data_IF_520400507781
#
_entry.id   IF_520400507781
#
_cell.length_a   1.000
_cell.length_b   1.000
_cell.length_c   1.000
_cell.angle_alpha   90.00
_cell.angle_beta   90.00
_cell.angle_gamma   90.00
#
_symmetry.space_group_name_H-M   'P 1'
#
loop_
_entity.id
_entity.type
_entity.pdbx_description
1 polymer ?
#
# COMPACT_ATOMS: atom_id res chain seq x y z
N UNK A 1 -54.22 14.06 15.42
CA UNK A 1 -52.71 14.98 14.64
C UNK A 1 -51.75 15.33 15.01
N UNK A 2 -50.80 14.28 15.55
CA UNK A 2 -49.31 14.31 15.79
C UNK A 2 -48.72 13.17 15.59
N UNK A 3 -49.16 12.36 14.49
CA UNK A 3 -48.56 11.07 14.12
C UNK A 3 -47.78 11.29 13.10
N UNK A 4 -47.67 12.24 12.16
CA UNK A 4 -46.90 12.48 10.40
C UNK A 4 -46.17 13.43 10.70
N UNK A 5 -45.67 13.88 11.63
CA UNK A 5 -44.89 15.16 11.85
C UNK A 5 -43.41 14.47 12.36
N UNK A 6 -43.27 13.09 12.89
CA UNK A 6 -42.48 12.32 13.65
C UNK A 6 -41.33 11.63 12.71
N UNK A 7 -42.08 11.49 11.41
CA UNK A 7 -41.30 10.55 10.39
C UNK A 7 -41.22 11.35 9.01
N UNK A 8 -41.18 12.82 9.31
CA UNK A 8 -40.30 13.65 8.49
C UNK A 8 -39.19 14.18 9.31
N UNK A 9 -39.08 14.46 10.35
CA UNK A 9 -37.90 14.53 11.26
C UNK A 9 -36.42 13.98 10.98
N UNK A 10 -36.61 12.30 10.48
CA UNK A 10 -35.89 11.22 10.25
C UNK A 10 -34.55 11.63 9.27
N UNK A 11 -35.23 12.14 8.26
CA UNK A 11 -34.68 11.76 6.97
C UNK A 11 -34.35 13.31 6.70
N UNK A 12 -33.79 14.39 7.19
CA UNK A 12 -33.18 15.66 7.04
C UNK A 12 -31.31 15.46 7.66
N UNK A 13 -31.11 14.98 8.72
CA UNK A 13 -30.05 14.55 9.27
C UNK A 13 -28.65 13.75 8.40
N UNK A 14 -29.77 12.31 8.35
CA UNK A 14 -29.09 11.19 7.71
C UNK A 14 -28.74 11.63 6.03
N UNK A 15 -29.65 12.53 5.40
CA UNK A 15 -29.39 13.01 4.23
C UNK A 15 -28.38 14.27 3.64
N UNK A 16 -28.41 15.41 4.39
CA UNK A 16 -27.13 15.75 4.38
C UNK A 16 -26.02 14.99 5.08
N UNK A 17 -25.68 13.82 5.79
CA UNK A 17 -24.72 13.01 5.52
C UNK A 17 -23.94 12.16 4.64
N UNK A 18 -25.04 12.07 3.90
CA UNK A 18 -25.02 10.99 2.37
C UNK A 18 -24.81 11.98 1.53
N UNK A 19 -24.44 13.11 1.72
CA UNK A 19 -24.18 13.81 0.37
C UNK A 19 -22.81 14.95 0.02
N UNK A 20 -21.84 14.67 1.55
CA UNK A 20 -20.32 14.71 1.36
C UNK A 20 -19.76 13.29 1.61
N UNK A 21 -20.09 12.57 1.35
CA UNK A 21 -19.36 10.91 1.09
C UNK A 21 -18.61 10.67 0.99
N UNK A 22 -18.53 11.38 -0.62
CA UNK A 22 -17.67 11.41 -1.63
C UNK A 22 -15.91 11.90 -1.90
N UNK A 23 -16.14 13.22 -1.05
CA UNK A 23 -14.80 13.93 -0.82
C UNK A 23 -14.06 13.81 0.44
N UNK A 24 -14.93 13.35 1.78
CA UNK A 24 -14.31 12.73 3.17
C UNK A 24 -14.09 11.38 2.97
N UNK A 25 -12.92 10.65 3.74
CA UNK A 25 -12.63 9.28 3.95
C UNK A 25 -13.29 8.71 5.24
N UNK A 26 -13.13 8.06 5.51
CA UNK A 26 -13.75 7.08 6.98
C UNK A 26 -12.04 7.33 7.68
N UNK A 27 -12.05 8.15 8.81
CA UNK A 27 -10.43 8.11 9.30
C UNK A 27 -10.86 6.90 10.36
N UNK A 28 -9.71 6.44 10.71
CA UNK A 28 -9.12 5.19 11.53
C UNK A 28 -9.33 6.23 12.59
N UNK A 29 -9.59 5.75 13.61
CA UNK A 29 -9.88 5.64 15.18
C UNK A 29 -8.90 5.80 15.96
N UNK A 30 -8.77 6.54 16.89
CA UNK A 30 -7.31 6.05 18.10
C UNK A 30 -7.71 5.04 18.68
N UNK A 31 -8.98 4.11 18.72
CA UNK A 31 -9.05 2.69 19.19
C UNK A 31 -8.73 1.49 18.27
N UNK A 32 -8.90 1.93 17.24
CA UNK A 32 -8.21 0.70 16.17
C UNK A 32 -7.25 0.86 15.90
N UNK A 33 -6.36 1.94 15.63
CA UNK A 33 -5.13 2.21 15.80
C UNK A 33 -4.14 1.18 17.00
N UNK A 34 -5.11 1.72 18.40
CA UNK A 34 -4.57 0.81 19.41
C UNK A 34 -4.63 -0.47 19.31
N UNK A 35 -6.11 -1.06 18.63
CA UNK A 35 -6.17 -2.72 18.36
C UNK A 35 -4.88 -2.99 17.12
N UNK A 36 -4.97 -2.38 16.24
CA UNK A 36 -3.96 -2.44 15.28
C UNK A 36 -2.45 -3.00 15.68
N UNK A 37 -1.92 -1.77 16.66
CA UNK A 37 -0.76 -1.81 17.56
C UNK A 37 -0.68 -3.15 18.72
N UNK A 38 -2.12 -3.66 19.04
CA UNK A 38 -1.82 -4.69 20.42
C UNK A 38 -1.59 -5.71 19.10
N UNK A 39 -2.29 -6.02 17.92
CA UNK A 39 -2.56 -7.15 17.40
C UNK A 39 -0.34 -7.47 16.93
N UNK A 40 -0.05 -6.29 16.23
CA UNK A 40 1.22 -6.34 16.04
C UNK A 40 2.74 -5.82 17.12
N UNK A 41 2.13 -6.63 18.31
CA UNK A 41 2.88 -6.46 19.18
C UNK A 41 3.99 -7.40 19.47
N UNK A 42 3.94 -8.14 18.82
CA UNK A 42 5.12 -9.24 18.78
C UNK A 42 6.19 -9.04 17.29
N UNK A 43 6.06 -7.86 16.92
CA UNK A 43 6.54 -7.28 15.45
C UNK A 43 7.28 -6.13 16.44
N UNK A 44 8.86 -5.38 16.39
CA UNK A 44 9.18 -4.28 16.66
C UNK A 44 8.91 -2.91 16.04
N UNK A 45 8.43 -1.97 16.14
CA UNK A 45 8.06 -1.15 15.11
C UNK A 45 8.53 -0.69 13.84
N UNK A 46 9.89 -0.90 13.91
CA UNK A 46 11.05 -0.38 12.87
C UNK A 46 10.44 -1.43 12.15
N UNK A 47 10.37 -2.95 12.16
CA UNK A 47 10.64 -4.23 11.53
C UNK A 47 8.94 -4.08 10.73
N UNK A 48 7.63 -2.84 11.09
CA UNK A 48 6.46 -2.98 10.95
C UNK A 48 6.59 -2.22 9.65
N UNK A 49 7.20 -0.75 10.09
CA UNK A 49 7.60 0.12 9.45
C UNK A 49 8.17 -0.24 7.87
N UNK A 50 9.37 -0.87 7.91
CA UNK A 50 9.77 -1.70 7.09
C UNK A 50 8.80 -2.48 5.98
N UNK A 51 7.94 -3.24 7.17
CA UNK A 51 6.83 -3.92 5.84
C UNK A 51 5.98 -3.51 5.02
N UNK A 52 5.58 -2.16 5.99
CA UNK A 52 4.70 -1.46 5.43
C UNK A 52 5.10 -0.20 3.98
N UNK A 53 6.76 -0.28 4.43
CA UNK A 53 7.30 0.77 3.22
C UNK A 53 7.27 -0.20 1.99
N UNK A 54 8.25 -0.97 2.68
CA UNK A 54 8.50 -1.94 0.86
C UNK A 54 6.99 -2.68 -0.18
N UNK A 55 6.04 -3.01 1.20
CA UNK A 55 4.58 -3.51 -0.03
C UNK A 55 4.37 -2.67 -0.31
N UNK A 56 4.33 -1.19 0.23
CA UNK A 56 3.27 -0.19 -0.08
C UNK A 56 4.45 0.24 -1.52
N UNK A 57 5.57 0.11 -1.76
CA UNK A 57 6.49 0.27 -2.82
C UNK A 57 6.50 -0.84 -3.78
N UNK A 58 5.99 -1.96 -3.48
CA UNK A 58 5.92 -2.91 -4.40
C UNK A 58 4.32 -2.78 -4.87
N UNK A 59 3.32 -2.60 -4.48
CA UNK A 59 2.08 -1.92 -4.87
C UNK A 59 2.36 -0.81 -6.32
N UNK A 60 2.80 0.09 -5.58
CA UNK A 60 3.36 1.17 -6.39
C UNK A 60 3.99 0.50 -7.88
N UNK A 61 5.03 -0.37 -7.92
CA UNK A 61 5.92 -1.09 -8.96
C UNK A 61 5.16 -1.54 -9.86
N UNK A 62 3.98 -2.27 -9.39
CA UNK A 62 2.87 -3.62 -9.78
C UNK A 62 2.00 -2.34 -10.66
N UNK A 63 1.74 -1.11 -9.83
CA UNK A 63 0.70 -0.42 -10.74
C UNK A 63 1.42 -0.09 -11.82
N UNK A 64 2.73 0.78 -12.08
CA UNK A 64 3.62 0.94 -13.22
C UNK A 64 3.50 -0.11 -14.18
N UNK A 65 3.45 -1.16 -13.90
CA UNK A 65 4.27 -2.12 -14.95
C UNK A 65 3.03 -2.88 -15.57
N UNK A 66 1.50 -3.10 -14.60
CA UNK A 66 0.17 -3.10 -15.47
C UNK A 66 -0.65 -1.91 -15.80
N UNK A 67 0.52 -0.51 -16.38
CA UNK A 67 -0.19 0.02 -16.59
C UNK A 67 -1.27 0.99 -16.07
N UNK A 68 -1.41 1.16 -14.85
CA UNK A 68 -2.82 1.10 -14.27
C UNK A 68 -2.79 2.99 -13.81
N UNK A 69 -3.53 3.87 -14.33
CA UNK A 69 -3.42 4.77 -13.49
C UNK A 69 -3.20 5.00 -12.03
N UNK A 70 -2.35 6.24 -11.88
CA UNK A 70 -1.72 6.60 -10.74
C UNK A 70 -2.78 6.29 -9.42
N UNK A 71 -4.02 6.95 -10.20
CA UNK A 71 -5.13 6.87 -9.17
C UNK A 71 -5.83 5.58 -8.18
N UNK A 72 -5.73 4.85 -9.49
CA UNK A 72 -5.58 3.43 -8.66
C UNK A 72 -5.18 2.60 -8.08
N UNK A 73 -3.64 2.96 -7.96
CA UNK A 73 -2.70 2.47 -7.91
C UNK A 73 -2.80 3.15 -5.87
N UNK A 74 -2.90 4.55 -6.07
CA UNK A 74 -2.87 5.03 -4.61
C UNK A 74 -4.03 4.78 -3.66
N UNK A 75 -5.35 4.40 -4.43
CA UNK A 75 -6.54 3.89 -3.59
C UNK A 75 -5.92 2.23 -3.14
N UNK A 76 -5.51 1.83 -4.00
CA UNK A 76 -4.84 0.85 -3.57
C UNK A 76 -3.98 0.50 -2.35
N UNK A 77 -3.34 1.62 -2.13
CA UNK A 77 -2.30 1.29 -0.86
C UNK A 77 -3.02 1.93 0.04
N UNK A 78 -4.06 2.64 0.33
CA UNK A 78 -4.74 3.27 1.12
C UNK A 78 -5.49 2.32 2.00
N UNK A 79 -6.02 0.83 0.44
CA UNK A 79 -6.73 -0.10 0.66
C UNK A 79 -6.18 -1.12 1.81
N UNK A 80 -4.89 -1.45 1.44
CA UNK A 80 -3.70 -2.01 1.66
C UNK A 80 -3.41 -1.55 3.39
N UNK A 81 -3.55 -0.66 3.78
CA UNK A 81 -3.00 0.15 4.77
C UNK A 81 -3.92 0.43 5.81
N UNK A 82 -5.47 0.35 5.14
CA UNK A 82 -6.99 0.12 6.11
C UNK A 82 -7.08 -1.32 6.67
N UNK A 83 -6.49 -2.31 5.53
CA UNK A 83 -6.35 -3.72 6.20
C UNK A 83 -5.67 -3.82 7.28
N UNK A 84 -4.29 -2.97 7.40
CA UNK A 84 -3.23 -3.77 8.01
C UNK A 84 -3.71 -2.89 9.61
N UNK A 85 -4.73 -2.25 9.69
CA UNK A 85 -5.24 -1.38 10.80
C UNK A 85 -5.69 -2.61 11.48
N UNK A 86 -6.70 -3.60 10.88
CA UNK A 86 -7.42 -4.50 11.08
C UNK A 86 -7.07 -5.97 11.29
N UNK A 87 -5.84 -6.27 10.67
CA UNK A 87 -5.17 -7.13 10.56
C UNK A 87 -3.53 -7.63 11.08
N UNK A 88 -3.37 -8.69 11.77
CA UNK A 88 -1.78 -8.56 11.53
C UNK A 88 -0.83 -8.95 10.60
N UNK A 89 -0.11 -8.09 10.36
CA UNK A 89 1.06 -7.89 9.49
C UNK A 89 1.44 -8.93 8.86
N UNK A 90 1.37 -10.22 9.95
CA UNK A 90 2.12 -11.53 9.86
C UNK A 90 1.32 -12.82 10.16
N UNK A 91 -0.03 -12.59 9.87
CA UNK A 91 -0.85 -13.78 10.59
C UNK A 91 -1.69 -14.44 9.06
N UNK A 92 -1.17 -14.21 7.96
CA UNK A 92 -1.79 -14.46 6.57
C UNK A 92 -0.51 -14.74 5.90
N UNK A 93 -0.71 -14.82 4.72
CA UNK A 93 0.18 -14.12 3.49
C UNK A 93 1.08 -13.17 3.47
N UNK A 94 2.25 -13.36 3.30
CA UNK A 94 3.18 -12.15 3.70
C UNK A 94 3.25 -11.53 2.28
N UNK A 95 2.87 -9.92 2.79
CA UNK A 95 2.57 -8.47 1.83
C UNK A 95 2.52 -8.44 0.68
N UNK A 96 3.54 -9.26 0.30
CA UNK A 96 3.52 -9.53 -1.76
C UNK A 96 1.64 -9.98 -2.29
N UNK A 97 1.57 -11.33 -2.00
CA UNK A 97 0.04 -11.71 -1.67
C UNK A 97 -0.99 -10.54 -1.29
N UNK A 98 -0.65 -9.95 -0.32
CA UNK A 98 -1.95 -8.88 0.14
C UNK A 98 -2.12 -7.95 -0.99
N UNK A 99 -0.75 -7.23 -0.92
CA UNK A 99 -0.40 -5.75 -1.92
C UNK A 99 -1.28 -6.72 -3.78
N UNK A 100 -0.56 -7.74 -4.00
CA UNK A 100 -1.74 -8.26 -5.05
C UNK A 100 -2.90 -8.43 -5.01
N UNK A 101 -3.55 -8.70 -4.01
CA UNK A 101 -5.06 -9.15 -3.74
C UNK A 101 -5.63 -7.44 -3.86
N UNK A 102 -5.10 -6.62 -3.24
CA UNK A 102 -5.85 -5.74 -2.96
C UNK A 102 -5.41 -4.28 -4.12
N UNK A 103 -4.23 -4.76 -4.79
CA UNK A 103 -4.47 -4.07 -6.45
C UNK A 103 -5.76 -4.54 -7.42
N UNK A 104 -5.44 -6.12 -7.48
CA UNK A 104 -6.57 -6.86 -8.01
C UNK A 104 -7.79 -6.09 -7.48
N UNK A 105 -8.54 -6.25 -6.66
CA UNK A 105 -9.95 -5.50 -5.80
C UNK A 105 -9.74 -4.16 -6.40
N UNK A 106 -8.98 -3.19 -6.08
CA UNK A 106 -9.05 -2.02 -6.43
C UNK A 106 -8.82 -1.76 -8.34
N UNK A 107 -8.22 -2.38 -8.87
CA UNK A 107 -8.50 -2.26 -10.53
C UNK A 107 -9.43 -2.90 -11.32
N UNK A 108 -10.38 -4.00 -10.13
CA UNK A 108 -11.39 -4.82 -10.56
C UNK A 108 -12.60 -3.56 -10.29
N UNK A 109 -13.06 -2.73 -9.09
CA UNK A 109 -13.83 -1.73 -9.09
C UNK A 109 -13.68 -0.59 -10.08
N UNK A 110 -12.62 -0.28 -10.62
CA UNK A 110 -12.15 0.77 -11.25
C UNK A 110 -13.20 0.89 -12.63
N UNK A 111 -12.30 1.83 -13.68
CA UNK A 111 -12.49 1.61 -14.86
C UNK A 111 -11.45 1.21 -15.82
N UNK A 112 -10.58 0.60 -15.16
CA UNK A 112 -9.29 -0.50 -15.35
C UNK A 112 -9.51 -1.57 -15.25
N UNK A 113 -10.12 -2.17 -15.13
CA UNK A 113 -9.92 -4.03 -14.60
C UNK A 113 -8.80 -4.31 -15.51
N UNK A 114 -8.30 -5.29 -14.39
CA UNK A 114 -6.90 -5.93 -14.92
C UNK A 114 -7.34 -7.72 -14.39
N UNK A 115 -6.73 -8.42 -15.67
CA UNK A 115 -6.92 -9.91 -15.21
C UNK A 115 -6.14 -10.18 -14.74
N UNK A 116 -6.46 -11.62 -13.51
CA UNK A 116 -5.57 -12.11 -12.49
C UNK A 116 -4.09 -12.23 -13.09
N UNK A 117 -4.03 -13.29 -14.46
CA UNK A 117 -3.04 -13.53 -15.11
C UNK A 117 -2.32 -12.30 -15.39
N UNK A 118 -2.48 -11.22 -15.92
CA UNK A 118 -1.59 -10.21 -15.63
C UNK A 118 -0.90 -9.48 -14.33
N UNK A 119 -1.91 -9.54 -13.82
CA UNK A 119 -1.11 -9.49 -12.14
C UNK A 119 -0.26 -10.61 -11.57
N UNK A 120 -0.81 -11.70 -11.78
CA UNK A 120 0.17 -12.79 -11.23
C UNK A 120 1.46 -12.81 -11.86
N UNK A 121 1.55 -12.67 -13.06
CA UNK A 121 2.72 -12.20 -13.84
C UNK A 121 3.71 -11.15 -13.30
N UNK A 122 2.90 -10.20 -13.36
CA UNK A 122 3.79 -8.36 -13.22
C UNK A 122 4.25 -9.15 -11.56
N UNK A 123 3.60 -9.80 -10.98
CA UNK A 123 4.18 -9.75 -9.34
C UNK A 123 5.22 -10.96 -9.66
N UNK A 124 5.13 -12.24 -10.17
CA UNK A 124 5.99 -13.04 -10.42
C UNK A 124 7.54 -12.21 -11.05
N UNK A 125 6.94 -11.16 -11.84
CA UNK A 125 8.33 -10.36 -12.79
C UNK A 125 8.97 -10.26 -11.55
N UNK A 126 8.31 -9.45 -10.61
CA UNK A 126 9.04 -8.11 -9.61
C UNK A 126 9.55 -8.76 -8.80
N UNK A 127 9.03 -10.03 -8.55
CA UNK A 127 10.26 -10.62 -7.34
C UNK A 127 11.03 -11.81 -8.09
N UNK A 128 10.92 -11.71 -9.18
CA UNK A 128 12.07 -12.29 -9.75
C UNK A 128 13.94 -12.16 -9.21
N UNK A 129 14.67 -12.76 -9.48
CA UNK A 129 16.42 -12.01 -9.59
C UNK A 129 16.81 -11.35 -10.45
N UNK A 130 15.81 -10.79 -11.46
CA UNK A 130 16.44 -9.91 -12.50
C UNK A 130 15.58 -8.98 -12.18
N UNK A 131 14.25 -8.58 -11.58
CA UNK A 131 13.63 -7.37 -11.05
C UNK A 131 14.50 -6.03 -10.09
N UNK A 132 14.44 -5.09 -10.18
CA UNK A 132 15.13 -3.95 -9.27
C UNK A 132 14.25 -4.46 -8.11
N UNK A 133 13.27 -4.68 -7.97
CA UNK A 133 12.60 -5.15 -6.14
C UNK A 133 12.77 -6.58 -5.87
N UNK A 134 13.75 -7.07 -6.78
CA UNK A 134 14.30 -8.61 -5.86
C UNK A 134 13.80 -8.99 -4.23
N UNK A 135 13.49 -9.60 -4.06
CA UNK A 135 13.74 -10.29 -2.58
C UNK A 135 15.29 -10.64 -2.33
N UNK A 136 15.79 -10.97 -3.28
CA UNK A 136 17.44 -11.03 -3.00
C UNK A 136 17.98 -10.70 -3.92
N UNK A 137 18.98 -9.46 -3.22
CA UNK A 137 19.13 -8.30 -3.48
C UNK A 137 20.35 -8.50 -5.10
N UNK A 138 20.82 -7.54 -5.86
CA UNK A 138 21.58 -7.76 -7.15
C UNK A 138 22.44 -8.94 -6.94
N UNK A 139 22.55 -10.09 -6.91
CA UNK A 139 23.23 -11.07 -6.99
C UNK A 139 24.09 -10.74 -8.07
N UNK A 140 25.12 -9.81 -7.98
CA UNK A 140 26.21 -9.63 -9.43
C UNK A 140 25.88 -10.03 -10.93
N UNK A 141 24.62 -10.93 -11.43
CA UNK A 141 24.22 -10.98 -12.60
C UNK A 141 24.09 -9.79 -13.43
N UNK A 142 24.44 -9.01 -13.37
CA UNK A 142 24.69 -8.07 -14.57
C UNK A 142 25.55 -7.90 -15.54
N UNK A 143 25.37 -9.12 -16.03
CA UNK A 143 26.28 -9.73 -17.36
C UNK A 143 25.66 -10.33 -18.27
N UNK A 144 24.61 -11.11 -17.51
CA UNK A 144 24.04 -12.02 -18.52
C UNK A 144 22.74 -11.81 -18.77
N UNK A 145 22.13 -12.18 -20.43
CA UNK A 145 20.76 -11.85 -20.62
C UNK A 145 19.45 -12.12 -19.93
N UNK A 146 18.47 -11.61 -19.29
CA UNK A 146 17.87 -11.95 -18.41
C UNK A 146 16.60 -12.96 -19.37
N UNK A 147 17.25 -14.31 -18.62
CA UNK A 147 16.83 -15.40 -19.09
C UNK A 147 15.13 -15.74 -19.44
N UNK A 148 14.28 -15.62 -20.17
CA UNK A 148 12.84 -15.54 -20.03
C UNK A 148 12.21 -16.53 -19.64
N UNK A 149 12.76 -17.89 -19.54
CA UNK A 149 11.89 -18.92 -18.61
C UNK A 149 12.18 -18.34 -17.12
N UNK A 150 12.82 -17.79 -16.15
CA UNK A 150 13.19 -16.92 -15.28
C UNK A 150 11.76 -16.26 -14.89
N UNK A 151 11.18 -15.81 -15.72
CA UNK A 151 9.71 -14.99 -15.20
C UNK A 151 8.38 -16.21 -15.93
N UNK A 152 8.29 -17.21 -15.91
CA UNK A 152 7.44 -17.53 -16.90
C UNK A 152 6.61 -18.09 -15.86
N UNK A 153 5.37 -17.99 -15.41
CA UNK A 153 4.42 -18.72 -14.35
C UNK A 153 3.70 -20.11 -15.41
N UNK A 154 4.47 -21.05 -14.52
CA UNK A 154 3.63 -22.50 -14.76
C UNK A 154 1.92 -22.34 -14.51
N UNK A 155 1.47 -23.27 -15.13
CA UNK A 155 -0.23 -23.02 -15.64
C UNK A 155 -0.48 -23.91 -14.12
N UNK A 156 0.09 -24.57 -13.11
CA UNK A 156 0.00 -24.78 -12.01
C UNK A 156 -0.11 -23.97 -10.85
N UNK A 157 1.61 -23.25 -10.82
CA UNK A 157 1.83 -21.98 -10.34
C UNK A 157 0.48 -21.08 -10.43
N UNK A 158 0.26 -21.00 -11.55
CA UNK A 158 -0.92 -19.77 -11.93
C UNK A 158 -1.92 -20.27 -10.98
N UNK A 159 -2.22 -21.34 -11.13
CA UNK A 159 -3.88 -21.34 -10.59
C UNK A 159 -3.74 -21.30 -8.65
N UNK A 160 -2.33 -22.28 -8.57
CA UNK A 160 -2.42 -21.87 -6.55
C UNK A 160 -2.45 -20.39 -6.46
N UNK A 161 -0.99 -19.31 -7.01
CA UNK A 161 -1.30 -18.29 -6.81
C UNK A 161 -3.01 -17.27 -7.21
N UNK A 162 -3.68 -17.62 -8.08
CA UNK A 162 -4.95 -17.13 -8.49
C UNK A 162 -5.87 -17.60 -7.35
N UNK A 163 -5.96 -18.71 -7.30
CA UNK A 163 -7.03 -19.25 -5.64
C UNK A 163 -6.36 -18.20 -4.68
N UNK A 164 -5.15 -18.45 -4.25
CA UNK A 164 -4.84 -17.61 -3.07
C UNK A 164 -5.41 -16.17 -3.07
N UNK A 165 -4.91 -15.35 -4.29
CA UNK A 165 -5.47 -13.45 -4.30
C UNK A 165 -7.08 -13.75 -4.08
N UNK A 166 -7.76 -14.90 -5.00
CA UNK A 166 -9.56 -14.45 -4.66
C UNK A 166 -9.95 -14.67 -3.47
N UNK A 167 -8.89 -15.41 -2.47
CA UNK A 167 -9.16 -15.96 -0.92
C UNK A 167 -9.39 -14.70 -0.53
N UNK A 168 -8.00 -13.95 -0.51
CA UNK A 168 -7.47 -12.97 0.06
C UNK A 168 -8.60 -11.87 -0.31
N UNK A 169 -8.77 -11.35 -1.43
CA UNK A 169 -9.84 -10.47 -1.92
C UNK A 169 -11.14 -10.50 -1.21
N UNK A 170 -11.77 -12.01 -0.92
CA UNK A 170 -12.44 -12.27 0.05
C UNK A 170 -12.52 -11.62 1.54
N UNK A 171 -11.11 -11.94 1.74
CA UNK A 171 -10.78 -11.35 3.61
C UNK A 171 -10.64 -10.13 3.85
N UNK A 172 -10.07 -9.13 2.55
CA UNK A 172 -10.13 -7.92 2.56
C UNK A 172 -11.33 -7.36 2.52
N UNK A 173 -12.80 -7.48 1.34
CA UNK A 173 -13.97 -7.31 1.55
C UNK A 173 -14.65 -7.50 2.79
N UNK A 174 -14.45 -8.18 3.49
CA UNK A 174 -14.80 -8.84 4.77
C UNK A 174 -14.39 -7.87 5.90
N UNK A 175 -12.68 -7.69 6.19
CA UNK A 175 -12.51 -6.93 7.14
C UNK A 175 -12.93 -5.44 7.13
N UNK A 176 -12.43 -4.96 5.63
CA UNK A 176 -12.79 -3.50 5.60
C UNK A 176 -14.55 -3.18 5.36
N UNK A 177 -15.46 -4.02 5.55
CA UNK A 177 -16.94 -4.10 6.06
C UNK A 177 -17.38 -3.72 4.21
N UNK A 178 -16.78 -3.99 3.11
CA UNK A 178 -16.86 -3.51 1.78
C UNK A 178 -16.85 -1.63 1.29
N UNK A 179 -16.42 -1.26 2.50
CA UNK A 179 -16.22 0.13 2.45
C UNK A 179 -14.41 0.54 1.70
N UNK A 180 -14.73 0.26 -0.09
CA UNK A 180 -13.53 0.35 -0.90
C UNK A 180 -13.68 1.59 -0.96
N UNK A 181 -14.52 2.98 -0.74
CA UNK A 181 -14.26 4.23 -1.20
C UNK A 181 -13.07 4.51 -0.69
N UNK A 182 -12.56 5.09 -1.64
CA UNK A 182 -11.17 6.40 -1.12
C UNK A 182 -11.07 7.76 -1.95
N UNK A 183 -11.40 8.70 -1.23
CA UNK A 183 -10.99 10.43 -2.06
C UNK A 183 -9.46 10.45 -2.29
N UNK A 184 -8.88 10.85 -2.81
CA UNK A 184 -7.34 11.11 -3.15
C UNK A 184 -7.61 13.15 -3.05
N UNK A 185 -6.36 13.70 -2.44
CA UNK A 185 -5.99 14.19 -2.19
C UNK A 185 -5.84 15.58 -3.94
N UNK A 186 -5.00 14.66 -4.85
CA UNK A 186 -4.39 15.09 -6.08
C UNK A 186 -5.52 16.11 -6.63
N UNK A 187 -6.48 15.93 -6.94
CA UNK A 187 -7.57 16.92 -7.48
C UNK A 187 -7.54 18.31 -6.72
N UNK A 188 -7.95 17.93 -5.41
CA UNK A 188 -7.91 18.77 -4.45
C UNK A 188 -6.88 19.75 -4.61
N UNK A 189 -5.68 19.70 -4.22
CA UNK A 189 -4.40 20.20 -4.40
C UNK A 189 -4.43 20.84 -5.69
N UNK A 190 -5.21 20.36 -6.66
CA UNK A 190 -4.86 21.39 -8.01
C UNK A 190 -5.81 22.53 -7.73
N UNK A 191 -7.01 22.12 -7.48
CA UNK A 191 -8.03 22.75 -6.90
C UNK A 191 -7.66 24.62 -5.97
N UNK A 192 -7.08 23.77 -4.85
CA UNK A 192 -6.02 25.04 -3.91
C UNK A 192 -5.24 25.98 -4.79
N UNK A 193 -4.26 25.05 -5.27
CA UNK A 193 -3.40 26.10 -6.26
C UNK A 193 -3.99 27.19 -7.16
N UNK A 194 -4.75 26.76 -7.50
CA UNK A 194 -5.92 27.43 -8.61
C UNK A 194 -6.72 28.62 -7.54
N UNK A 195 -7.25 28.39 -6.86
CA UNK A 195 -7.85 29.29 -5.79
C UNK A 195 -6.54 30.30 -5.35
N UNK A 196 -5.65 29.71 -5.13
CA UNK A 196 -4.41 30.70 -4.47
C UNK A 196 -3.65 31.61 -6.04
N UNK A 197 -4.29 31.50 -6.76
CA UNK A 197 -3.64 31.99 -8.16
C UNK A 197 -2.55 31.89 -8.95
N UNK A 198 -1.88 30.96 -8.67
CA UNK A 198 -0.29 30.62 -8.93
C UNK A 198 -0.44 29.81 -10.34
N UNK A 199 -1.94 29.71 -11.02
CA UNK A 199 -2.16 29.31 -12.43
C UNK A 199 -2.15 30.86 -13.38
N UNK A 200 -2.39 31.73 -12.98
CA UNK A 200 -2.63 32.62 -13.45
C UNK A 200 -1.65 33.80 -13.83
N UNK A 201 -0.35 33.90 -13.10
CA UNK A 201 1.04 34.43 -13.54
C UNK A 201 1.97 33.66 -14.19
N UNK A 202 2.14 32.59 -15.37
CA UNK A 202 3.02 31.85 -15.82
C UNK A 202 3.76 32.10 -16.80
N UNK A 203 4.78 33.73 -16.33
CA UNK A 203 6.01 34.29 -16.99
C UNK A 203 7.40 33.09 -16.43
N UNK A 204 7.20 32.08 -14.98
CA UNK A 204 8.03 32.07 -14.89
C UNK A 204 7.90 29.94 -14.25
N UNK A 205 6.53 29.82 -14.46
CA UNK A 205 6.26 28.78 -14.60
C UNK A 205 5.94 27.81 -12.90
N UNK A 206 6.35 29.34 -11.91
CA UNK A 206 6.59 28.56 -10.60
C UNK A 206 5.12 27.98 -10.49
N UNK A 207 3.71 28.03 -10.63
CA UNK A 207 2.54 27.29 -10.09
C UNK A 207 2.97 25.85 -10.96
N UNK A 208 2.96 25.84 -11.98
CA UNK A 208 3.80 24.41 -12.38
C UNK A 208 4.25 23.63 -12.06
N UNK A 209 5.68 24.18 -11.39
CA UNK A 209 6.51 23.33 -10.67
C UNK A 209 6.57 22.99 -9.14
N UNK A 210 5.00 24.26 -8.60
CA UNK A 210 4.53 23.83 -7.63
C UNK A 210 3.79 22.59 -7.40
N UNK A 211 2.89 22.83 -8.39
CA UNK A 211 2.17 20.97 -8.37
C UNK A 211 2.93 19.94 -8.78
N UNK A 212 3.68 20.21 -9.71
CA UNK A 212 4.39 18.59 -9.80
C UNK A 212 5.23 18.49 -8.58
N UNK A 213 5.78 19.04 -7.45
CA UNK A 213 6.31 19.12 -6.07
C UNK A 213 5.17 18.78 -5.01
N UNK A 214 4.23 19.22 -5.08
CA UNK A 214 2.98 18.75 -4.27
C UNK A 214 2.39 17.06 -4.68
N UNK A 215 1.97 17.02 -6.37
CA UNK A 215 2.03 15.83 -6.68
C UNK A 215 2.88 14.81 -5.86
N UNK A 216 4.53 15.18 -5.92
CA UNK A 216 5.42 13.98 -5.77
C UNK A 216 5.50 14.18 -4.00
N UNK A 217 4.53 14.84 -3.34
CA UNK A 217 4.14 14.69 -1.68
C UNK A 217 3.34 13.78 -1.41
N UNK A 218 2.37 14.26 -2.16
CA UNK A 218 1.15 13.09 -2.06
C UNK A 218 1.32 11.76 -2.57
N UNK A 219 2.10 11.69 -3.76
CA UNK A 219 2.90 9.90 -3.93
C UNK A 219 3.68 9.89 -2.89
N UNK A 220 4.49 9.98 -2.43
CA UNK A 220 5.14 9.69 -1.20
C UNK A 220 4.91 9.59 0.01
N UNK A 221 3.40 10.31 0.27
CA UNK A 221 2.83 10.09 1.27
C UNK A 221 2.12 8.97 1.41
N UNK A 222 1.86 8.41 0.07
CA UNK A 222 1.16 6.74 -0.25
C UNK A 222 1.98 5.67 0.54
N UNK A 223 3.24 6.14 0.47
CA UNK A 223 4.41 4.73 1.14
C UNK A 223 5.00 5.05 2.24
N UNK A 224 4.56 6.00 3.16
CA UNK A 224 4.87 6.48 4.22
C UNK A 224 4.29 5.33 5.17
N UNK A 225 5.12 5.00 6.24
CA UNK A 225 4.52 3.83 7.11
C UNK A 225 3.71 4.58 8.18
N UNK A 226 3.56 5.70 8.53
CA UNK A 226 3.01 6.85 9.22
C UNK A 226 1.24 7.08 8.80
N UNK A 227 0.65 6.03 7.66
CA UNK A 227 -0.47 6.14 7.49
C UNK A 227 -1.29 7.37 7.53
N UNK A 228 -0.55 8.28 6.84
CA UNK A 228 -1.27 9.82 6.98
C UNK A 228 -2.39 9.81 6.34
N UNK A 229 -3.16 9.02 5.36
CA UNK A 229 -4.19 8.79 4.64
C UNK A 229 -5.36 8.35 5.30
N UNK A 230 -5.23 7.53 6.31
CA UNK A 230 -6.04 7.05 7.28
C UNK A 230 -6.16 7.85 8.34
N UNK A 231 -5.30 8.76 8.85
CA UNK A 231 -5.41 9.28 10.01
C UNK A 231 -6.06 10.92 9.66
N UNK A 232 -5.56 11.25 8.10
CA UNK A 232 -6.25 12.91 7.97
C UNK A 232 -7.17 13.13 6.56
N UNK A 233 -8.28 14.06 6.41
CA UNK A 233 -8.71 14.02 5.49
C UNK A 233 -8.18 14.73 4.09
N UNK A 234 -8.91 14.49 2.90
CA UNK A 234 -7.69 14.36 1.50
C UNK A 234 -7.50 16.59 2.00
N UNK A 235 -8.62 17.41 2.68
CA UNK A 235 -8.13 18.80 2.48
C UNK A 235 -6.97 18.71 3.25
N UNK A 236 -6.69 18.66 4.57
CA UNK A 236 -5.04 18.71 5.41
C UNK A 236 -4.27 18.30 4.87
N UNK A 237 -4.65 16.63 3.85
CA UNK A 237 -3.15 16.34 3.25
C UNK A 237 -2.68 17.56 1.82
N UNK A 238 -3.96 17.70 1.18
CA UNK A 238 -3.76 18.69 -0.04
C UNK A 238 -3.06 19.88 0.66
N UNK A 239 -3.41 21.10 1.42
CA UNK A 239 -3.09 21.65 2.29
C UNK A 239 -1.68 21.81 2.96
N UNK A 240 -1.26 20.16 3.55
CA UNK A 240 0.05 20.37 4.02
C UNK A 240 0.94 20.35 2.94
N UNK A 241 0.50 19.22 1.69
CA UNK A 241 2.15 19.49 0.42
C UNK A 241 1.65 20.87 -0.10
N UNK A 242 0.88 21.60 -0.30
CA UNK A 242 1.42 22.77 -0.66
C UNK A 242 2.06 23.65 0.15
N UNK A 243 1.82 23.50 1.19
CA UNK A 243 2.73 24.44 2.59
C UNK A 243 4.57 23.98 1.81
N UNK A 244 4.53 23.00 2.34
CA UNK A 244 5.53 22.46 2.13
C UNK A 244 6.62 22.51 0.78
N UNK A 245 5.59 22.05 -0.39
CA UNK A 245 5.81 22.72 -1.69
C UNK A 245 6.17 23.58 -2.53
N UNK A 246 5.53 24.72 -1.69
CA UNK A 246 5.71 26.16 -1.56
C UNK A 246 6.82 26.70 -1.21
N UNK A 247 7.64 26.32 -0.24
CA UNK A 247 8.29 26.56 0.58
C UNK A 247 9.86 25.71 0.08
N UNK A 248 9.70 24.74 -0.60
CA UNK A 248 11.14 24.09 -1.17
C UNK A 248 11.14 25.12 -3.14
N UNK A 249 9.59 25.58 -3.83
CA UNK A 249 9.97 25.94 -4.99
C UNK A 249 9.89 27.52 -4.65
N UNK A 250 9.97 28.19 -3.39
CA UNK A 250 10.07 29.52 -3.41
C UNK A 250 9.11 30.67 -3.66
N UNK A 251 7.63 29.65 -3.78
CA UNK A 251 6.88 29.97 -3.99
C UNK A 251 5.85 31.09 -2.72
N UNK A 252 5.73 32.25 -2.82
CA UNK A 252 5.65 33.61 -2.33
C UNK A 252 3.71 32.87 -1.30
N UNK A 253 3.44 31.83 -0.36
CA UNK A 253 2.26 31.81 0.37
C UNK A 253 1.57 33.42 1.21
N UNK A 254 0.33 33.62 1.42
CA UNK A 254 -0.38 34.38 2.26
C UNK A 254 0.19 34.48 3.26
N UNK A 255 0.37 35.72 3.88
CA UNK A 255 0.57 35.82 5.43
C UNK A 255 -0.05 35.76 6.60
N UNK A 256 -1.80 35.45 5.77
CA UNK A 256 -2.79 35.11 6.54
C UNK A 256 -2.28 33.62 6.82
N UNK A 257 -3.77 33.54 8.17
CA UNK A 257 -4.01 31.30 8.04
C UNK A 257 -4.77 30.82 6.92
N UNK A 258 -3.91 31.23 5.30
CA UNK A 258 -4.59 30.89 4.68
C UNK A 258 -5.41 29.25 4.39
N UNK A 259 -4.39 28.23 5.66
CA UNK A 259 -4.92 26.74 5.63
C UNK A 259 -6.44 26.75 6.20
N UNK A 260 -6.93 27.62 6.69
CA UNK A 260 -8.18 27.66 7.45
C UNK A 260 -9.23 27.97 6.33
N UNK A 261 -8.88 28.34 5.00
CA UNK A 261 -10.01 28.27 4.51
C UNK A 261 -10.14 27.18 3.70
N UNK A 262 -9.27 26.16 3.89
CA UNK A 262 -9.27 24.75 3.44
C UNK A 262 -8.98 23.67 4.17
N UNK A 263 -10.44 23.86 5.53
CA UNK A 263 -10.34 23.21 6.62
C UNK A 263 -9.23 22.08 7.38
N UNK A 264 -8.23 23.22 7.46
CA UNK A 264 -7.10 22.77 7.89
C UNK A 264 -6.55 23.51 9.35
N UNK A 265 -6.43 22.66 10.55
CA UNK A 265 -5.78 23.31 11.57
C UNK A 265 -4.38 23.95 11.72
N UNK A 266 -3.73 24.64 12.42
CA UNK A 266 -2.50 24.75 12.51
C UNK A 266 -1.61 23.66 13.27
N UNK A 267 -2.44 22.75 13.80
CA UNK A 267 -1.72 21.83 14.72
C UNK A 267 -1.16 20.94 13.47
N UNK A 268 -2.37 20.06 12.88
CA UNK A 268 -2.62 19.27 11.81
C UNK A 268 -1.62 19.60 10.56
N UNK A 269 -1.52 21.22 10.43
CA UNK A 269 -0.80 21.50 8.82
C UNK A 269 0.96 21.25 9.47
N UNK A 270 1.25 21.66 10.96
CA UNK A 270 3.11 21.60 11.38
C UNK A 270 3.05 19.91 11.55
N UNK A 271 2.04 18.79 11.84
CA UNK A 271 1.92 17.47 12.14
C UNK A 271 2.47 16.93 10.85
N UNK A 272 1.97 17.58 9.92
CA UNK A 272 1.61 16.73 8.23
C UNK A 272 3.02 17.23 7.55
N UNK A 273 3.00 18.67 8.11
CA UNK A 273 4.68 18.93 7.44
C UNK A 273 5.61 18.31 7.74
N UNK A 274 5.82 18.21 9.08
CA UNK A 274 6.55 17.48 9.43
C UNK A 274 7.18 16.21 8.51
N UNK A 275 5.56 15.35 8.96
CA UNK A 275 4.95 13.65 8.23
C UNK A 275 5.63 13.49 7.25
N UNK A 276 5.31 15.13 5.82
CA UNK A 276 5.92 14.45 4.43
C UNK A 276 6.97 14.37 4.53
N UNK A 277 8.07 15.43 5.09
CA UNK A 277 8.95 15.02 5.06
C UNK A 277 10.12 14.07 5.52
N UNK A 278 9.44 13.66 6.81
CA UNK A 278 9.96 12.47 7.29
C UNK A 278 10.92 11.03 6.46
N UNK A 279 10.20 10.76 5.46
CA UNK A 279 10.31 10.11 4.84
C UNK A 279 11.59 9.84 4.18
N UNK A 280 12.15 11.01 3.55
CA UNK A 280 13.89 10.60 3.19
C UNK A 280 14.67 10.30 4.45
N UNK A 281 14.37 10.99 5.44
CA UNK A 281 15.12 9.98 6.63
C UNK A 281 14.81 8.50 7.15
N UNK A 282 13.29 7.90 6.94
CA UNK A 282 12.88 6.67 6.98
C UNK A 282 13.97 5.68 5.44
N UNK A 283 14.00 6.45 4.44
CA UNK A 283 14.65 5.64 3.42
C UNK A 283 16.18 5.51 3.94
N UNK A 284 16.65 6.65 4.39
CA UNK A 284 17.92 6.52 4.57
C UNK A 284 18.25 5.26 5.50
N UNK A 285 17.09 5.36 6.75
CA UNK A 285 17.59 3.97 7.86
C UNK A 285 17.13 3.02 7.34
N UNK A 286 15.84 2.57 6.49
CA UNK A 286 15.80 1.34 5.66
C UNK A 286 17.20 0.98 4.83
N UNK A 287 17.78 1.64 3.80
CA UNK A 287 19.09 1.40 3.13
C UNK A 287 19.86 1.32 4.30
N UNK A 288 20.19 1.89 5.17
CA UNK A 288 21.16 1.43 6.37
C UNK A 288 20.79 0.18 6.69
N UNK A 289 19.63 -0.10 7.07
CA UNK A 289 19.16 -1.36 7.58
C UNK A 289 19.65 -2.68 6.77
N UNK A 290 18.47 -2.64 5.50
CA UNK A 290 18.56 -3.64 4.04
C UNK A 290 19.75 -4.07 2.93
N UNK A 291 20.35 -2.89 3.24
CA UNK A 291 21.31 -2.41 2.33
C UNK A 291 20.51 -1.78 0.79
N UNK A 292 21.27 -1.43 0.06
CA UNK A 292 20.71 -0.31 -1.11
C UNK A 292 20.63 -1.35 -2.05
N UNK A 293 20.73 -2.73 -2.44
CA UNK A 293 19.95 -3.71 -3.22
C UNK A 293 19.01 -4.40 -3.19
N UNK A 294 18.79 -4.38 -1.72
CA UNK A 294 17.54 -4.97 -0.73
C UNK A 294 16.06 -4.60 -1.84
N UNK A 295 15.70 -5.17 -2.74
CA UNK A 295 14.34 -4.59 -3.73
C UNK A 295 12.74 -5.03 -2.65
N UNK A 296 12.97 -6.15 -1.94
CA UNK A 296 12.02 -6.58 -1.43
C UNK A 296 12.33 -7.37 0.22
N UNK A 297 11.54 -7.18 1.07
CA UNK A 297 11.79 -7.53 2.19
C UNK A 297 10.75 -9.21 2.39
N UNK A 298 11.40 -9.74 2.29
CA UNK A 298 10.74 -11.59 2.66
C UNK A 298 10.46 -11.95 4.03
N UNK A 299 9.65 -12.87 4.34
CA UNK A 299 9.38 -13.37 5.70
C UNK A 299 10.44 -13.90 6.67
N UNK A 300 11.72 -14.23 5.80
CA UNK A 300 12.74 -15.03 6.54
C UNK A 300 13.57 -13.87 6.79
N UNK A 301 13.39 -12.90 5.78
CA UNK A 301 14.52 -11.92 6.46
C UNK A 301 13.81 -11.12 7.50
N UNK A 302 12.64 -10.74 7.52
CA UNK A 302 12.00 -10.22 8.72
C UNK A 302 12.05 -11.66 10.11
N UNK A 303 12.28 -12.63 10.06
CA UNK A 303 12.44 -13.71 10.87
C UNK A 303 14.24 -13.67 11.45
N UNK A 304 15.08 -13.26 10.18
CA UNK A 304 16.40 -13.07 11.09
C UNK A 304 16.67 -12.33 11.46
N UNK A 305 15.74 -10.80 11.23
CA UNK A 305 16.37 -9.32 12.36
C UNK A 305 15.66 -9.68 13.52
N UNK A 306 14.86 -10.63 13.43
CA UNK A 306 13.81 -10.57 14.60
C UNK A 306 14.87 -11.77 15.69
N UNK A 307 15.28 -12.45 14.96
CA UNK A 307 16.70 -13.64 15.82
C UNK A 307 17.85 -12.97 16.33
N UNK A 308 18.29 -12.00 15.49
CA UNK A 308 19.11 -10.98 15.97
C UNK A 308 19.07 -10.16 16.96
N UNK A 309 17.68 -9.44 16.64
CA UNK A 309 17.25 -8.80 18.37
C UNK A 309 17.00 -9.99 19.80
N UNK A 310 16.94 -10.98 19.27
CA UNK A 310 16.54 -11.72 20.30
C UNK A 310 15.01 -12.00 20.84
N UNK A 311 14.21 -12.13 19.60
CA UNK A 311 12.51 -12.16 19.41
C UNK A 311 12.42 -13.38 18.37
N UNK A 312 11.79 -14.33 19.05
CA UNK A 312 11.01 -15.30 18.31
C UNK A 312 9.85 -15.22 18.34
N UNK A 313 8.82 -15.07 16.74
CA UNK A 313 7.46 -15.07 16.94
C UNK A 313 6.54 -16.32 17.13
N UNK A 314 5.68 -16.03 18.34
CA UNK A 314 5.05 -17.42 18.45
C UNK A 314 4.45 -18.21 17.03
N UNK A 315 5.15 -19.71 17.37
CA UNK A 315 4.94 -20.28 16.19
C UNK A 315 3.11 -19.86 15.75
N UNK A 316 2.97 -19.77 14.85
CA UNK A 316 1.71 -19.95 13.93
C UNK A 316 1.16 -21.17 14.46
N UNK A 317 -0.08 -21.71 14.80
CA UNK A 317 -0.71 -22.87 15.18
C UNK A 317 -1.58 -23.67 14.07
N UNK A 318 -0.82 -23.16 12.98
CA UNK A 318 -0.67 -24.05 11.72
C UNK A 318 -0.47 -24.73 11.90
N UNK A 319 -1.06 -26.80 12.25
CA UNK A 319 -0.74 -27.48 12.57
C UNK A 319 0.05 -28.09 11.64
N UNK A 320 1.13 -28.48 12.29
CA UNK A 320 2.18 -29.88 11.37
C UNK A 320 1.32 -29.97 10.13
N UNK A 321 1.58 -29.54 8.73
CA UNK A 321 1.56 -30.11 7.42
C UNK A 321 2.91 -29.63 7.06
N UNK A 322 3.87 -28.81 7.05
CA UNK A 322 5.43 -28.50 7.14
C UNK A 322 6.51 -29.56 6.97
N UNK A 323 5.93 -30.72 7.82
CA UNK A 323 6.98 -31.76 7.50
C UNK A 323 6.13 -32.91 6.76
N UNK A 324 6.49 -32.20 5.19
CA UNK A 324 6.16 -33.26 4.16
C UNK A 324 7.43 -34.24 4.43
N UNK A 325 6.82 -35.90 5.21
CA UNK A 325 7.41 -36.61 5.56
C UNK A 325 8.44 -37.22 4.19
N UNK A 326 10.47 -37.04 4.52
CA UNK A 326 10.96 -37.78 3.43
C UNK A 326 10.24 -38.74 2.94
N UNK A 327 9.59 -39.76 3.37
CA UNK A 327 9.43 -41.45 3.49
C UNK A 327 8.12 -40.77 2.11
N UNK A 328 7.20 -40.35 2.18
CA UNK A 328 6.21 -39.78 1.23
C UNK A 328 6.70 -39.28 0.10
N UNK A 329 7.72 -37.98 -0.25
CA UNK A 329 8.42 -38.29 -1.13
C UNK A 329 9.67 -38.94 -1.55
N UNK A 330 9.90 -40.07 -1.08
CA UNK A 330 10.92 -41.33 -1.47
C UNK A 330 9.54 -41.87 -2.24
N UNK A 331 8.64 -42.69 -1.46
CA UNK A 331 7.83 -43.01 -2.68
C UNK A 331 6.65 -42.64 -3.34
N UNK A 332 6.95 -41.14 -3.99
CA UNK A 332 6.62 -40.70 -5.20
C UNK A 332 7.82 -40.76 -6.18
N UNK A 333 9.06 -40.72 -6.03
CA UNK A 333 10.36 -41.05 -6.71
C UNK A 333 10.44 -42.08 -6.70
N UNK A 334 9.46 -43.68 -6.29
CA UNK A 334 9.41 -44.55 -6.59
C UNK A 334 8.66 -45.52 -7.55
N UNK A 335 7.30 -44.63 -7.48
CA UNK A 335 6.57 -44.55 -8.26
C UNK A 335 6.50 -44.16 -9.58
N UNK A 336 7.18 -42.65 -9.81
CA UNK A 336 7.96 -42.46 -11.16
C UNK A 336 8.89 -43.37 -11.85
N UNK A 337 9.65 -44.23 -11.05
CA UNK A 337 10.96 -44.94 -11.70
C UNK A 337 10.39 -46.53 -11.71
N UNK A 338 9.43 -46.64 -10.90
CA UNK A 338 8.31 -47.83 -11.76
C UNK A 338 7.77 -47.71 -13.47
N UNK A 339 6.75 -46.29 -13.33
CA UNK A 339 6.41 -46.07 -14.04
C UNK A 339 7.53 -46.09 -15.73
N UNK A 340 8.38 -45.53 -15.76
CA UNK A 340 9.19 -45.43 -16.29
C UNK A 340 10.42 -46.96 -16.99
N UNK A 341 9.99 -47.96 -16.01
CA UNK A 341 10.61 -48.85 -16.35
C UNK A 341 9.43 -50.18 -16.73
N UNK A 342 8.75 -49.74 -16.78
CA UNK A 342 7.57 -50.48 -17.23
C UNK A 342 6.91 -50.03 -18.78
N UNK A 343 7.88 -49.10 -19.41
CA UNK A 343 7.19 -48.61 -20.63
C UNK A 343 8.26 -49.18 -21.53
N UNK A 344 9.60 -49.68 -21.15
CA UNK A 344 11.00 -50.05 -21.59
C UNK A 344 10.04 -51.67 -21.89
#
# INVERSE_FOLDING_TARGET
>A
MYSALSLFYINSLDYEKIKMSHILNPLTSVNQLFRGAQKNNALPHELQESIRFYTARLTQAAGLLLRLPQSITAQANVLLFRYWVEEGLMKNEFSQEVSAATLYLTAKISASPVSLRSITNVYTYLLSPGSMLSPNGKTNSSELPPDPESYYLSESAYVAKRTKIIHLEGQILYVLGFHTHVALPHPLAITYIQILEFFENDDSKIGHRLAQRVIAHLNAALINPQMLYLTHQPCQLATAAIFIAAREVGAVLPACAWWEVFDCDREDLGFLAVALQSLKSLVAREVCRWGEDQGMISRSDVQTEMAKLGLSLPLDDRGDQGKVDEETEMARLLDEKVISNSNN
#
